data_IF_827455325661
#
_entry.id   IF_827455325661
#
_cell.length_a   1.000
_cell.length_b   1.000
_cell.length_c   1.000
_cell.angle_alpha   90.00
_cell.angle_beta   90.00
_cell.angle_gamma   90.00
#
_symmetry.space_group_name_H-M   'P 1'
#
loop_
_entity.id
_entity.type
_entity.pdbx_description
1 polymer ?
#
# COMPACT_ATOMS: atom_id res chain seq x y z
N UNK A 1 -19.66 -12.90 -56.30
CA UNK A 1 -20.07 -12.90 -54.82
C UNK A 1 -19.19 -12.01 -53.93
N UNK A 2 -18.78 -10.71 -53.68
CA UNK A 2 -17.64 -10.36 -53.38
C UNK A 2 -17.97 -9.89 -51.47
N UNK A 3 -17.90 -10.58 -50.87
CA UNK A 3 -17.58 -10.30 -49.33
C UNK A 3 -16.57 -9.41 -48.88
N UNK A 4 -16.97 -8.03 -48.54
CA UNK A 4 -16.28 -7.37 -47.94
C UNK A 4 -15.70 -7.36 -47.26
N UNK A 5 -13.84 -7.56 -47.13
CA UNK A 5 -13.46 -7.07 -45.89
C UNK A 5 -13.49 -5.45 -45.55
N UNK A 6 -14.52 -5.27 -44.36
CA UNK A 6 -14.15 -3.99 -43.59
C UNK A 6 -13.25 -3.37 -43.19
N UNK A 7 -12.13 -2.98 -43.49
CA UNK A 7 -10.76 -2.34 -42.76
C UNK A 7 -11.41 -1.87 -41.92
N UNK A 8 -11.37 -2.06 -40.32
CA UNK A 8 -11.42 -1.03 -39.66
C UNK A 8 -10.62 0.13 -39.23
N UNK A 9 -11.33 0.97 -39.09
CA UNK A 9 -10.32 2.37 -38.88
C UNK A 9 -9.76 2.34 -37.49
N UNK A 10 -8.47 2.48 -37.20
CA UNK A 10 -7.46 2.11 -35.87
C UNK A 10 -8.16 3.25 -34.75
N UNK A 11 -9.07 2.34 -34.01
CA UNK A 11 -10.12 2.88 -32.92
C UNK A 11 -8.64 4.06 -32.07
N UNK A 12 -9.46 4.61 -32.09
CA UNK A 12 -9.11 5.98 -30.45
C UNK A 12 -8.35 5.08 -29.67
N UNK A 13 -7.07 5.85 -29.38
CA UNK A 13 -6.34 4.99 -28.44
C UNK A 13 -7.00 5.13 -27.18
N UNK A 14 -7.09 3.46 -26.31
CA UNK A 14 -7.74 4.06 -24.90
C UNK A 14 -7.60 4.06 -23.92
N UNK A 15 -8.22 5.03 -23.09
CA UNK A 15 -7.93 5.95 -22.08
C UNK A 15 -7.42 5.56 -20.70
N UNK A 16 -6.61 6.17 -20.10
CA UNK A 16 -6.20 5.65 -18.86
C UNK A 16 -7.48 5.40 -18.13
N UNK A 17 -8.50 5.99 -18.13
CA UNK A 17 -10.09 6.72 -17.03
C UNK A 17 -10.81 4.87 -17.63
N UNK A 18 -10.63 5.02 -18.56
CA UNK A 18 -11.42 3.87 -19.40
C UNK A 18 -11.20 2.69 -18.79
N UNK A 19 -9.43 2.37 -19.17
CA UNK A 19 -8.83 1.10 -18.84
C UNK A 19 -9.14 0.56 -17.24
N UNK A 20 -9.29 1.45 -16.26
CA UNK A 20 -9.17 1.64 -15.25
C UNK A 20 -10.77 1.01 -14.48
N UNK A 21 -11.63 2.10 -14.99
CA UNK A 21 -13.23 1.43 -15.10
C UNK A 21 -13.42 0.05 -15.69
N UNK A 22 -13.02 0.18 -16.68
CA UNK A 22 -13.01 -1.28 -17.08
C UNK A 22 -12.35 -2.59 -16.21
N UNK A 23 -11.37 -2.29 -15.78
CA UNK A 23 -10.88 -3.35 -14.92
C UNK A 23 -11.62 -3.48 -13.65
N UNK A 24 -12.08 -2.32 -13.18
CA UNK A 24 -12.68 -2.35 -12.18
C UNK A 24 -14.19 -3.18 -12.09
N UNK A 25 -15.14 -2.85 -13.27
CA UNK A 25 -16.15 -3.69 -13.52
C UNK A 25 -15.65 -5.22 -13.65
N UNK A 26 -14.48 -5.72 -14.04
CA UNK A 26 -14.31 -7.05 -14.21
C UNK A 26 -14.04 -7.94 -12.41
N UNK A 27 -13.89 -6.73 -11.80
CA UNK A 27 -13.19 -7.48 -10.18
C UNK A 27 -13.98 -6.14 -9.74
N UNK A 28 -15.40 -6.02 -9.40
CA UNK A 28 -15.59 -5.09 -8.62
C UNK A 28 -15.44 -5.41 -6.85
N UNK A 29 -14.97 -4.33 -6.10
CA UNK A 29 -14.60 -4.33 -5.07
C UNK A 29 -13.37 -5.31 -4.52
N UNK A 30 -12.24 -5.66 -5.90
CA UNK A 30 -11.10 -6.39 -5.33
C UNK A 30 -9.91 -5.23 -5.78
N UNK A 31 -8.76 -5.35 -5.50
CA UNK A 31 -7.67 -4.62 -5.83
C UNK A 31 -7.64 -5.06 -7.35
N UNK A 32 -6.84 -3.83 -8.25
CA UNK A 32 -6.20 -4.68 -9.88
C UNK A 32 -5.21 -5.11 -9.57
N UNK A 33 -5.27 -6.36 -10.31
CA UNK A 33 -4.11 -6.84 -10.99
C UNK A 33 -2.91 -6.45 -11.36
N UNK A 34 -1.84 -6.23 -10.58
CA UNK A 34 -0.37 -5.41 -10.65
C UNK A 34 -1.16 -3.97 -10.83
N UNK A 35 -1.46 -3.47 -10.40
CA UNK A 35 -2.22 -2.05 -10.08
C UNK A 35 -2.52 -1.69 -11.78
N UNK A 36 -3.08 -2.80 -12.19
CA UNK A 36 -3.56 -2.27 -13.60
C UNK A 36 -2.23 -2.25 -14.73
N UNK A 37 -1.22 -2.50 -14.19
CA UNK A 37 -0.40 -3.12 -15.26
C UNK A 37 -0.67 -4.01 -16.52
N UNK A 38 -0.47 -3.99 -17.54
CA UNK A 38 0.55 -3.14 -18.34
C UNK A 38 -0.60 -1.97 -18.86
N UNK A 39 -0.69 -0.63 -18.84
CA UNK A 39 -1.33 0.44 -19.01
C UNK A 39 -1.28 0.81 -20.59
N UNK A 40 -2.36 1.12 -21.49
CA UNK A 40 -2.62 1.28 -22.38
C UNK A 40 -0.70 2.39 -23.26
N UNK A 41 -0.62 3.44 -22.27
CA UNK A 41 0.43 3.82 -23.06
C UNK A 41 1.73 3.07 -22.63
N UNK A 42 1.96 2.07 -22.46
CA UNK A 42 3.12 1.34 -21.79
C UNK A 42 3.82 1.43 -23.06
N UNK A 43 3.61 0.77 -24.27
CA UNK A 43 4.75 0.81 -25.15
C UNK A 43 5.26 2.11 -25.83
N UNK A 44 4.53 3.21 -25.84
CA UNK A 44 5.17 4.75 -25.88
C UNK A 44 6.18 4.83 -24.61
N UNK A 45 6.16 4.31 -23.71
CA UNK A 45 7.33 4.47 -22.74
C UNK A 45 7.96 3.49 -22.75
N UNK A 46 7.83 2.16 -22.70
CA UNK A 46 8.98 1.18 -23.00
C UNK A 46 10.11 0.96 -23.36
N UNK A 47 9.92 1.96 -25.36
CA UNK A 47 11.10 2.24 -26.05
C UNK A 47 11.83 3.40 -26.03
N UNK A 48 11.69 4.11 -25.16
CA UNK A 48 12.44 5.49 -24.93
C UNK A 48 12.87 5.82 -23.59
N UNK A 49 14.10 6.09 -23.47
CA UNK A 49 14.85 6.41 -22.06
C UNK A 49 13.39 8.24 -21.45
N UNK A 50 12.28 7.97 -20.83
CA UNK A 50 11.75 8.69 -20.35
C UNK A 50 12.92 9.89 -19.73
N UNK A 51 11.70 11.71 -19.62
CA UNK A 51 12.57 12.09 -19.47
C UNK A 51 13.36 12.19 -17.95
N UNK A 52 14.22 12.25 -17.50
CA UNK A 52 15.20 12.15 -16.11
C UNK A 52 14.79 13.33 -15.06
N UNK A 53 14.17 12.38 -13.93
CA UNK A 53 14.03 13.00 -13.26
C UNK A 53 15.33 14.43 -12.82
N UNK A 54 14.80 15.78 -12.34
CA UNK A 54 15.71 16.98 -12.35
C UNK A 54 17.20 16.63 -11.09
N UNK A 55 18.07 16.95 -11.17
CA UNK A 55 19.08 16.81 -10.26
C UNK A 55 18.89 17.21 -8.97
N UNK A 56 18.11 18.32 -9.08
CA UNK A 56 17.68 19.17 -8.07
C UNK A 56 15.93 19.11 -7.98
N UNK A 57 15.51 18.04 -6.79
CA UNK A 57 14.28 17.94 -6.34
C UNK A 57 13.09 18.97 -6.47
N UNK A 58 13.54 19.77 -6.38
CA UNK A 58 12.81 21.82 -5.87
C UNK A 58 12.58 22.14 -7.49
N UNK A 59 12.91 21.45 -7.76
CA UNK A 59 13.07 21.77 -9.35
C UNK A 59 11.97 21.10 -10.47
N UNK A 60 11.69 19.58 -9.52
CA UNK A 60 10.71 18.84 -10.29
C UNK A 60 9.33 19.63 -10.93
N UNK A 61 8.56 19.40 -11.29
CA UNK A 61 6.84 20.12 -12.08
C UNK A 61 7.60 21.59 -12.48
N UNK A 62 8.28 22.24 -12.62
CA UNK A 62 8.38 23.10 -13.38
C UNK A 62 8.23 23.54 -14.81
N UNK A 63 8.96 22.61 -15.26
CA UNK A 63 8.39 22.54 -17.24
C UNK A 63 7.24 21.88 -17.44
N UNK A 64 6.69 21.53 -16.72
CA UNK A 64 5.02 21.04 -16.44
C UNK A 64 4.28 22.62 -16.15
N UNK A 65 4.53 23.50 -14.97
CA UNK A 65 4.26 24.51 -14.96
C UNK A 65 4.45 25.11 -15.87
N UNK A 66 4.99 25.38 -16.72
CA UNK A 66 5.76 26.19 -17.27
C UNK A 66 4.67 26.47 -19.02
N UNK A 67 4.19 24.74 -19.23
CA UNK A 67 3.47 24.07 -20.04
C UNK A 67 2.13 24.65 -19.62
N UNK A 68 1.66 24.62 -18.35
CA UNK A 68 0.49 24.75 -18.00
C UNK A 68 0.02 27.09 -17.79
N UNK A 69 0.70 27.29 -17.66
CA UNK A 69 1.17 28.83 -17.41
C UNK A 69 0.70 29.44 -19.10
N UNK A 70 1.68 28.54 -19.91
CA UNK A 70 1.05 29.09 -21.31
C UNK A 70 0.02 28.60 -21.69
N UNK A 71 -0.80 27.58 -21.42
CA UNK A 71 -1.71 27.32 -21.83
C UNK A 71 -3.17 27.90 -21.18
N UNK A 72 -2.92 28.58 -19.90
CA UNK A 72 -3.71 29.14 -19.45
C UNK A 72 -4.00 30.87 -19.64
N UNK A 73 -2.72 31.24 -20.23
CA UNK A 73 -2.37 32.60 -20.31
C UNK A 73 -3.46 32.90 -21.87
N UNK A 74 -3.70 32.00 -22.33
CA UNK A 74 -4.28 32.52 -23.71
C UNK A 74 -6.06 32.04 -23.34
N UNK A 75 -6.89 32.77 -23.46
CA UNK A 75 -8.35 33.09 -22.60
C UNK A 75 -9.13 32.21 -23.50
N UNK A 76 -8.80 31.12 -24.68
CA UNK A 76 -10.30 30.02 -24.88
C UNK A 76 -9.23 28.77 -25.43
N UNK A 77 -7.65 28.32 -24.76
CA UNK A 77 -7.54 27.01 -25.44
C UNK A 77 -8.05 26.03 -24.52
N UNK A 78 -8.28 24.85 -25.59
CA UNK A 78 -9.14 23.96 -25.35
C UNK A 78 -8.04 22.75 -24.77
N UNK A 79 -8.52 22.26 -23.91
CA UNK A 79 -7.66 21.08 -23.10
C UNK A 79 -7.39 20.02 -23.58
N UNK A 80 -7.93 19.57 -25.08
CA UNK A 80 -7.20 18.85 -25.62
C UNK A 80 -6.04 19.37 -26.06
N UNK A 81 -5.35 20.44 -26.37
CA UNK A 81 -4.53 20.96 -26.70
C UNK A 81 -3.11 20.33 -25.92
N UNK A 82 -3.33 20.12 -24.87
CA UNK A 82 -2.46 19.33 -23.41
C UNK A 82 -2.33 17.78 -23.61
N UNK A 83 -2.85 17.28 -24.05
CA UNK A 83 -3.16 15.72 -24.32
C UNK A 83 -2.04 14.69 -24.35
N UNK A 84 -0.98 15.31 -25.33
CA UNK A 84 0.20 14.87 -25.20
C UNK A 84 1.67 15.54 -24.83
N UNK A 85 0.89 16.58 -24.75
CA UNK A 85 1.83 18.03 -24.22
C UNK A 85 3.03 17.63 -23.24
N UNK A 86 2.44 16.80 -22.21
CA UNK A 86 3.55 16.24 -20.99
C UNK A 86 4.09 15.26 -21.28
N UNK A 87 4.29 14.57 -22.64
CA UNK A 87 4.74 13.24 -22.86
C UNK A 87 6.34 13.32 -22.27
N UNK A 88 6.89 14.51 -22.92
CA UNK A 88 8.32 14.35 -22.80
C UNK A 88 9.03 15.38 -21.66
N UNK A 89 8.37 15.62 -20.74
CA UNK A 89 8.06 16.35 -19.48
C UNK A 89 8.05 15.27 -18.42
N UNK A 90 9.22 15.43 -17.19
CA UNK A 90 9.30 14.91 -15.80
C UNK A 90 8.03 15.34 -15.14
N UNK A 91 7.15 14.46 -14.85
CA UNK A 91 5.92 14.64 -14.36
C UNK A 91 6.36 13.57 -12.91
N UNK A 92 6.18 14.71 -11.52
CA UNK A 92 6.01 14.05 -10.49
C UNK A 92 4.60 13.63 -10.33
N UNK A 93 4.44 12.44 -9.78
CA UNK A 93 3.68 11.51 -8.85
C UNK A 93 3.38 12.01 -7.61
N UNK A 94 3.63 12.54 -6.88
CA UNK A 94 3.52 13.34 -5.67
C UNK A 94 2.98 14.33 -5.59
N UNK A 95 2.15 15.24 -4.85
CA UNK A 95 1.70 16.72 -5.03
C UNK A 95 3.20 17.57 -5.26
N UNK A 96 2.61 18.24 -5.96
CA UNK A 96 4.11 19.52 -6.39
C UNK A 96 3.65 21.12 -6.42
N UNK A 97 4.24 21.74 -5.87
CA UNK A 97 4.26 23.07 -5.81
C UNK A 97 4.10 23.86 -6.43
N UNK A 98 4.80 23.75 -7.92
CA UNK A 98 4.80 24.60 -8.83
C UNK A 98 3.41 24.41 -10.10
N UNK A 99 3.02 22.84 -9.99
CA UNK A 99 1.71 22.77 -10.18
C UNK A 99 0.57 23.20 -9.95
N UNK A 100 0.53 23.08 -9.03
CA UNK A 100 -0.51 23.67 -7.56
C UNK A 100 0.00 25.14 -7.92
N UNK A 101 0.97 25.65 -7.91
CA UNK A 101 0.87 27.37 -8.05
C UNK A 101 0.44 27.95 -9.67
N UNK A 102 0.91 26.79 -10.49
CA UNK A 102 0.18 27.35 -12.20
C UNK A 102 -1.03 27.36 -11.83
N UNK A 103 -1.76 25.83 -11.46
CA UNK A 103 -3.40 26.15 -11.05
C UNK A 103 -3.87 26.99 -10.54
N UNK A 104 -3.12 27.61 -9.31
CA UNK A 104 -3.65 28.57 -8.79
C UNK A 104 -3.67 29.92 -9.16
N UNK A 105 -3.20 30.26 -10.41
CA UNK A 105 -2.76 31.47 -11.40
C UNK A 105 -3.97 32.21 -11.93
N UNK A 106 -5.00 30.34 -11.95
CA UNK A 106 -5.59 30.31 -13.34
C UNK A 106 -7.00 30.60 -12.59
N UNK A 107 -7.78 30.29 -13.76
CA UNK A 107 -9.49 30.69 -13.16
C UNK A 107 -9.92 29.42 -12.66
N UNK A 108 -10.34 29.26 -11.63
CA UNK A 108 -10.67 27.91 -10.87
C UNK A 108 -11.33 27.33 -12.37
N UNK A 109 -12.66 27.28 -12.18
CA UNK A 109 -13.53 26.91 -13.10
C UNK A 109 -12.74 26.41 -14.47
N UNK A 110 -12.38 26.98 -15.04
CA UNK A 110 -11.20 26.57 -16.24
C UNK A 110 -10.18 25.17 -15.79
N UNK A 111 -9.58 25.88 -14.61
CA UNK A 111 -8.76 24.40 -14.54
C UNK A 111 -9.05 23.57 -13.94
N UNK A 112 -10.62 23.34 -13.26
CA UNK A 112 -11.18 21.82 -13.26
C UNK A 112 -11.23 21.31 -14.02
N UNK A 113 -11.88 22.41 -14.87
CA UNK A 113 -12.38 22.06 -15.97
C UNK A 113 -11.16 21.12 -17.09
N UNK A 114 -10.49 21.55 -17.17
CA UNK A 114 -8.68 20.85 -18.00
C UNK A 114 -8.23 20.21 -17.21
N UNK A 115 -8.65 19.66 -15.62
CA UNK A 115 -8.24 18.44 -14.83
C UNK A 115 -8.92 17.58 -15.09
N UNK A 116 -10.19 17.81 -15.40
CA UNK A 116 -11.70 16.86 -15.57
C UNK A 116 -11.19 16.20 -17.24
N UNK A 117 -11.03 17.23 -17.85
CA UNK A 117 -11.07 16.75 -19.56
C UNK A 117 -9.49 15.38 -19.32
N UNK A 118 -8.47 16.13 -19.12
CA UNK A 118 -7.00 15.41 -18.87
C UNK A 118 -7.68 14.04 -18.38
N UNK A 119 -7.97 13.87 -16.97
CA UNK A 119 -8.02 12.60 -16.65
C UNK A 119 -9.10 11.80 -17.66
N UNK A 120 -10.29 12.42 -17.68
CA UNK A 120 -11.11 11.51 -18.52
C UNK A 120 -10.95 10.98 -19.84
N UNK A 121 -9.52 11.94 -20.24
CA UNK A 121 -9.53 11.78 -22.16
C UNK A 121 -8.03 11.26 -22.29
N UNK A 122 -7.46 11.33 -21.46
CA UNK A 122 -5.78 11.20 -21.11
C UNK A 122 -5.41 9.87 -21.41
N UNK A 123 -5.01 9.94 -22.72
CA UNK A 123 -4.19 8.36 -22.89
C UNK A 123 -2.90 7.98 -22.59
N UNK A 124 -2.16 9.37 -22.63
CA UNK A 124 -0.69 9.42 -22.30
C UNK A 124 -1.01 9.58 -20.72
N UNK A 125 0.03 8.73 -19.70
CA UNK A 125 -0.24 9.10 -18.54
C UNK A 125 0.92 10.17 -17.39
N UNK A 126 1.05 10.96 -18.66
CA UNK A 126 1.94 12.16 -18.16
C UNK A 126 0.45 13.06 -18.32
N UNK A 127 -0.48 13.27 -18.84
CA UNK A 127 -1.24 14.03 -19.00
C UNK A 127 -2.30 13.89 -18.27
N UNK A 128 -2.66 12.64 -17.93
CA UNK A 128 -3.60 11.83 -17.04
C UNK A 128 -2.99 12.51 -15.31
N UNK A 129 -1.76 12.47 -15.35
CA UNK A 129 -0.82 12.82 -13.69
C UNK A 129 -1.43 14.15 -13.53
N UNK A 130 -0.90 15.23 -14.70
CA UNK A 130 -1.14 16.79 -14.38
C UNK A 130 -2.52 16.90 -14.14
N UNK A 131 -3.51 16.28 -15.03
CA UNK A 131 -4.74 16.57 -14.77
C UNK A 131 -5.68 16.23 -13.55
N UNK A 132 -5.10 14.54 -12.63
CA UNK A 132 -5.42 14.62 -11.39
C UNK A 132 -4.56 15.80 -10.73
N UNK A 133 -2.98 16.18 -10.57
CA UNK A 133 -2.85 17.31 -10.08
C UNK A 133 -3.74 18.45 -10.12
N UNK A 134 -4.27 19.07 -10.89
CA UNK A 134 -4.94 20.14 -11.49
C UNK A 134 -6.01 19.67 -10.04
N UNK A 135 -7.15 18.80 -10.78
CA UNK A 135 -8.27 18.27 -9.44
C UNK A 135 -7.68 18.11 -8.55
N UNK A 136 -6.31 18.00 -8.02
CA UNK A 136 -5.83 17.55 -6.50
C UNK A 136 -5.81 19.35 -5.65
N UNK A 137 -5.61 20.53 -6.49
CA UNK A 137 -5.60 21.68 -6.40
C UNK A 137 -7.03 22.72 -6.06
N UNK A 138 -7.81 22.52 -7.05
CA UNK A 138 -9.23 23.46 -7.41
C UNK A 138 -10.64 22.33 -7.33
N UNK A 139 -10.31 21.52 -7.73
CA UNK A 139 -11.65 20.08 -7.59
C UNK A 139 -12.91 20.50 -6.74
N UNK A 140 -13.87 20.47 -7.18
CA UNK A 140 -14.68 19.69 -6.08
C UNK A 140 -15.06 18.08 -5.57
N UNK A 141 -15.88 18.14 -4.60
CA UNK A 141 -17.00 17.10 -4.49
C UNK A 141 -17.05 16.33 -5.63
N UNK A 142 -18.05 16.62 -6.36
CA UNK A 142 -18.40 15.78 -7.64
C UNK A 142 -16.99 15.34 -8.29
N UNK A 143 -16.10 15.43 -8.88
CA UNK A 143 -15.01 14.93 -8.77
C UNK A 143 -14.29 13.86 -8.27
N UNK A 144 -15.01 13.09 -7.42
CA UNK A 144 -14.70 11.84 -6.50
C UNK A 144 -14.81 10.92 -7.15
N UNK A 145 -15.54 10.67 -8.12
CA UNK A 145 -15.82 9.19 -8.44
C UNK A 145 -14.55 9.03 -9.88
N UNK A 146 -14.04 10.42 -10.19
CA UNK A 146 -13.24 10.20 -11.20
C UNK A 146 -11.99 9.83 -11.13
N UNK A 147 -11.75 11.31 -9.50
CA UNK A 147 -10.04 10.88 -8.84
C UNK A 147 -10.09 9.30 -8.46
N UNK A 148 -11.05 8.74 -7.75
CA UNK A 148 -11.06 7.00 -7.38
C UNK A 148 -10.94 5.84 -7.95
N UNK A 149 -11.46 6.43 -9.78
CA UNK A 149 -11.37 5.78 -10.77
C UNK A 149 -10.20 5.48 -10.91
N UNK A 150 -9.42 6.36 -11.62
CA UNK A 150 -7.98 6.79 -11.77
C UNK A 150 -6.85 6.28 -10.81
N UNK A 151 -7.23 6.32 -9.45
CA UNK A 151 -6.64 6.28 -8.44
C UNK A 151 -6.43 4.60 -8.10
N UNK A 152 -7.52 3.97 -9.69
CA UNK A 152 -7.32 1.92 -9.23
C UNK A 152 -5.94 1.75 -9.30
N UNK A 153 -5.62 2.62 -10.41
CA UNK A 153 -3.99 2.65 -11.11
C UNK A 153 -3.24 3.04 -10.23
N UNK A 154 -2.79 2.41 -8.92
CA UNK A 154 -2.35 3.17 -7.72
C UNK A 154 -0.68 2.96 -7.84
N UNK A 155 0.03 2.32 -8.42
CA UNK A 155 1.00 2.36 -8.85
C UNK A 155 1.39 3.86 -9.76
N UNK A 156 0.46 4.55 -10.30
CA UNK A 156 0.84 6.02 -10.72
C UNK A 156 0.44 6.89 -10.51
N UNK A 157 -1.16 6.72 -10.24
CA UNK A 157 -2.11 7.93 -9.57
C UNK A 157 -2.29 7.60 -8.06
N UNK A 158 -2.11 6.79 -7.36
CA UNK A 158 -2.02 6.52 -5.69
C UNK A 158 -1.58 7.86 -5.32
N UNK A 159 -0.68 8.03 -5.26
CA UNK A 159 -0.26 9.17 -4.16
C UNK A 159 -1.06 10.57 -4.39
N UNK A 160 -1.45 11.12 -5.98
CA UNK A 160 -1.88 12.23 -6.30
C UNK A 160 -3.75 12.31 -6.16
N UNK A 161 -4.11 10.61 -6.02
CA UNK A 161 -5.23 10.52 -6.04
C UNK A 161 -5.87 10.56 -4.48
N UNK A 162 -4.81 9.80 -3.82
CA UNK A 162 -4.74 9.93 -2.29
C UNK A 162 -5.18 11.18 -1.62
N UNK A 163 -4.24 12.90 -2.40
CA UNK A 163 -3.65 13.91 -1.52
C UNK A 163 -4.69 14.97 -2.14
N UNK A 164 -5.82 14.36 -3.62
CA UNK A 164 -6.72 14.80 -3.61
C UNK A 164 -8.22 14.35 -3.22
N UNK A 165 -8.21 13.56 -2.57
CA UNK A 165 -9.11 13.13 -1.77
C UNK A 165 -9.18 13.13 -0.10
N UNK A 166 -8.39 13.64 0.36
CA UNK A 166 -7.77 14.01 1.65
C UNK A 166 -8.56 15.54 1.68
N UNK A 167 -8.65 16.27 0.99
CA UNK A 167 -8.55 17.60 1.14
C UNK A 167 -10.04 18.28 0.81
N UNK A 168 -11.18 16.80 0.71
CA UNK A 168 -12.40 16.75 -0.03
C UNK A 168 -13.54 16.85 1.03
N UNK A 169 -14.64 17.06 1.09
CA UNK A 169 -16.29 16.73 1.65
C UNK A 169 -16.47 15.59 1.30
N UNK A 170 -16.42 14.39 1.84
CA UNK A 170 -16.30 12.87 1.78
C UNK A 170 -15.10 12.57 1.52
N UNK A 171 -14.19 13.06 1.40
CA UNK A 171 -12.59 12.59 1.59
C UNK A 171 -12.57 11.34 1.93
N UNK A 172 -13.12 11.16 3.64
CA UNK A 172 -12.86 9.95 4.11
C UNK A 172 -13.51 8.53 3.90
N UNK A 173 -14.65 8.89 3.63
CA UNK A 173 -15.21 8.04 2.47
C UNK A 173 -14.68 7.55 1.24
N UNK A 174 -14.44 8.33 0.45
CA UNK A 174 -13.61 8.12 -1.03
C UNK A 174 -12.30 7.44 -0.61
N UNK A 175 -11.54 7.82 0.63
CA UNK A 175 -10.36 7.23 1.02
C UNK A 175 -10.31 5.46 1.23
N UNK A 176 -11.80 5.54 2.21
CA UNK A 176 -12.10 4.43 2.49
C UNK A 176 -12.35 2.96 1.19
N UNK A 177 -12.79 4.06 0.38
CA UNK A 177 -13.34 3.11 -0.72
C UNK A 177 -12.47 2.39 -1.37
N UNK A 178 -11.39 3.40 -1.70
CA UNK A 178 -9.91 3.29 -2.34
C UNK A 178 -9.14 2.45 -2.05
N UNK A 179 -8.92 2.51 -0.12
CA UNK A 179 -8.14 1.79 0.48
C UNK A 179 -8.55 -0.14 0.79
N UNK A 180 -9.67 -0.10 0.29
CA UNK A 180 -9.97 -1.45 -0.07
C UNK A 180 -9.77 -2.03 -1.30
N UNK A 181 -9.22 -1.17 -2.55
CA UNK A 181 -9.48 -1.89 -4.36
C UNK A 181 -7.74 -1.24 -4.47
N UNK A 182 -7.09 -0.85 -3.45
CA UNK A 182 -5.45 -0.92 -3.76
C UNK A 182 -4.73 -1.89 -3.08
N UNK A 183 -3.52 -2.33 -3.65
CA UNK A 183 -2.54 -2.77 -2.79
C UNK A 183 -0.75 -2.26 -2.94
N UNK A 184 0.01 -2.95 -2.34
CA UNK A 184 1.61 -2.04 -2.15
C UNK A 184 1.28 -0.80 -1.97
N UNK A 185 2.21 0.39 -2.53
CA UNK A 185 2.35 1.66 -2.04
C UNK A 185 1.03 2.13 -2.41
N UNK A 186 0.21 1.90 -3.21
CA UNK A 186 -1.10 2.53 -3.36
C UNK A 186 -1.95 2.44 -2.09
N UNK A 187 -2.34 1.70 -1.47
CA UNK A 187 -2.79 1.28 0.22
C UNK A 187 -1.75 1.58 1.17
N UNK A 188 -0.43 2.06 1.22
CA UNK A 188 0.63 2.96 1.73
C UNK A 188 0.10 4.10 1.56
N UNK A 189 -0.14 4.98 0.48
CA UNK A 189 -0.62 6.02 0.69
C UNK A 189 -1.76 6.87 0.61
N UNK A 190 -3.13 5.82 0.45
CA UNK A 190 -4.26 5.97 1.01
C UNK A 190 -4.59 5.35 2.60
N UNK A 191 -3.55 4.74 2.90
CA UNK A 191 -3.85 4.51 4.45
C UNK A 191 -2.92 5.52 5.43
N UNK A 192 -2.22 6.21 4.82
CA UNK A 192 -1.14 7.52 5.19
C UNK A 192 -1.82 8.86 5.45
N UNK A 193 -2.85 9.12 4.51
CA UNK A 193 -3.89 9.65 3.88
C UNK A 193 -4.95 10.00 4.75
N UNK A 194 -5.69 8.45 5.14
CA UNK A 194 -6.65 8.67 6.60
C UNK A 194 -6.07 9.08 7.59
N UNK A 195 -4.57 8.25 7.69
CA UNK A 195 -3.87 8.93 9.28
C UNK A 195 -3.88 10.05 9.24
N UNK A 196 -3.32 11.29 8.38
CA UNK A 196 -3.47 12.08 8.70
C UNK A 196 -4.71 13.52 8.52
N UNK A 197 -5.81 12.66 7.69
CA UNK A 197 -6.64 13.02 8.30
C UNK A 197 -7.30 12.88 9.55
N UNK A 198 -7.40 11.72 10.38
CA UNK A 198 -7.64 11.62 11.35
C UNK A 198 -9.48 12.06 11.52
N UNK A 199 -9.65 11.19 10.67
CA UNK A 199 -11.68 11.17 10.45
C UNK A 199 -12.21 10.21 11.65
N UNK A 200 -12.94 10.39 12.38
CA UNK A 200 -12.96 9.36 13.67
C UNK A 200 -14.22 8.09 12.92
N UNK A 201 -14.54 8.30 11.40
CA UNK A 201 -15.62 7.60 10.95
C UNK A 201 -14.64 6.86 9.90
N UNK A 202 -13.15 6.95 9.81
CA UNK A 202 -12.35 5.73 9.60
C UNK A 202 -11.76 4.51 10.43
N UNK A 203 -12.06 4.97 11.92
CA UNK A 203 -11.32 4.36 13.04
C UNK A 203 -11.80 2.73 13.50
N UNK A 204 -12.97 2.75 12.71
CA UNK A 204 -13.43 1.40 12.77
C UNK A 204 -12.99 0.13 11.61
N UNK A 205 -12.59 0.95 10.91
CA UNK A 205 -11.78 0.52 9.64
C UNK A 205 -9.95 0.17 9.88
N UNK A 206 -9.85 1.31 10.40
CA UNK A 206 -8.16 1.49 10.56
C UNK A 206 -7.90 -0.02 11.46
N UNK A 207 -8.37 0.04 12.56
CA UNK A 207 -8.64 -0.69 13.88
C UNK A 207 -8.90 -2.52 13.29
N UNK A 208 -9.02 -2.88 12.13
CA UNK A 208 -9.50 -3.98 11.65
C UNK A 208 -8.81 -4.32 10.21
N UNK A 209 -8.79 -3.08 9.34
CA UNK A 209 -8.50 -3.56 8.25
C UNK A 209 -7.44 -2.65 7.31
N UNK A 210 -6.91 -1.95 8.10
CA UNK A 210 -5.32 -1.70 7.52
C UNK A 210 -4.31 -1.88 7.16
N UNK A 211 -4.30 -3.24 7.67
CA UNK A 211 -2.65 -3.87 7.18
C UNK A 211 -3.53 -5.28 7.13
N UNK A 212 -3.35 -5.51 5.62
CA UNK A 212 -3.46 -6.91 4.57
C UNK A 212 -2.35 -8.02 4.65
N UNK A 213 -1.03 -7.68 5.76
CA UNK A 213 -0.26 -8.23 5.47
C UNK A 213 1.38 -8.51 4.41
N UNK A 214 0.99 -7.32 3.97
CA UNK A 214 2.37 -6.92 3.11
C UNK A 214 3.09 -6.08 3.48
N UNK A 215 4.23 -6.70 3.50
CA UNK A 215 5.83 -6.28 3.87
C UNK A 215 5.59 -4.07 3.80
N UNK A 216 5.18 -3.52 3.04
CA UNK A 216 5.00 -2.13 2.87
C UNK A 216 4.23 -2.02 4.17
N UNK A 217 3.29 -2.42 4.64
CA UNK A 217 2.58 -1.77 5.92
C UNK A 217 3.37 -1.38 7.05
N UNK A 218 4.96 -2.00 6.98
CA UNK A 218 5.72 -1.05 7.84
C UNK A 218 5.54 0.18 7.63
N UNK A 219 5.47 1.01 6.70
CA UNK A 219 5.72 2.61 6.77
C UNK A 219 4.86 3.12 6.95
N UNK A 220 3.38 2.30 7.62
CA UNK A 220 2.02 3.21 8.31
C UNK A 220 1.46 2.35 9.31
N UNK A 221 1.85 1.13 9.54
CA UNK A 221 1.38 0.50 11.18
C UNK A 221 1.22 1.38 11.93
N UNK A 222 2.28 1.51 12.82
CA UNK A 222 2.30 2.52 13.92
C UNK A 222 1.71 3.76 13.74
N UNK A 223 1.31 4.34 12.41
CA UNK A 223 0.71 5.57 12.54
C UNK A 223 -0.84 4.91 12.56
N UNK A 224 -1.25 4.02 11.89
CA UNK A 224 -2.10 3.54 12.24
C UNK A 224 -2.48 3.12 13.94
N UNK A 225 -1.69 2.64 14.70
CA UNK A 225 -2.26 1.88 15.79
C UNK A 225 -2.28 3.63 16.96
N UNK A 226 -1.72 5.04 16.25
CA UNK A 226 -1.49 5.79 17.33
C UNK A 226 -2.59 6.65 16.69
N UNK A 227 -2.81 6.90 15.74
CA UNK A 227 -4.31 7.70 15.02
C UNK A 227 -5.39 6.90 15.66
N UNK A 228 -5.47 5.65 15.11
CA UNK A 228 -7.04 4.55 15.72
C UNK A 228 -7.15 4.44 17.27
N UNK A 229 -6.33 4.56 17.96
CA UNK A 229 -5.50 5.21 19.53
C UNK A 229 -5.96 3.72 19.29
N UNK A 230 -5.24 2.47 19.29
CA UNK A 230 -5.19 1.51 19.90
C UNK A 230 -5.56 0.68 20.83
N UNK A 231 -4.66 1.57 21.83
CA UNK A 231 -4.27 1.07 22.98
C UNK A 231 -5.93 1.65 24.05
N UNK A 232 -7.06 2.06 23.62
CA UNK A 232 -8.16 2.81 23.71
C UNK A 232 -9.12 1.50 23.68
N UNK A 233 -8.61 0.90 22.62
CA UNK A 233 -9.79 0.31 22.44
C UNK A 233 -9.64 -1.60 22.52
N UNK A 234 -8.83 -1.57 23.34
CA UNK A 234 -8.01 -2.70 23.83
C UNK A 234 -9.32 -3.67 24.60
N UNK A 235 -10.58 -2.86 25.37
CA UNK A 235 -11.25 -3.71 26.07
C UNK A 235 -12.33 -4.31 25.11
N UNK A 236 -12.54 -3.75 23.72
CA UNK A 236 -13.13 -4.69 22.98
C UNK A 236 -13.01 -5.36 21.78
N UNK A 237 -11.60 -5.87 22.35
CA UNK A 237 -10.83 -6.94 22.00
C UNK A 237 -11.39 -8.54 22.43
N UNK A 238 -11.97 -8.66 23.27
CA UNK A 238 -12.80 -9.52 23.76
C UNK A 238 -13.65 -10.28 23.00
N UNK A 239 -14.38 -9.29 22.37
CA UNK A 239 -15.60 -9.48 21.72
C UNK A 239 -15.45 -9.58 20.01
N UNK A 240 -14.31 -8.80 19.61
CA UNK A 240 -13.69 -8.83 17.88
C UNK A 240 -12.40 -9.77 17.51
N UNK A 241 -12.74 -10.40 16.79
CA UNK A 241 -11.99 -11.37 16.17
C UNK A 241 -10.76 -10.69 15.16
N UNK A 242 -11.67 -9.92 14.17
CA UNK A 242 -11.27 -9.47 13.59
C UNK A 242 -9.84 -8.12 13.84
N UNK A 243 -10.23 -7.31 15.16
CA UNK A 243 -9.30 -6.64 15.75
C UNK A 243 -8.63 -7.14 16.38
N UNK A 244 -8.39 -8.46 17.00
CA UNK A 244 -7.46 -8.94 17.28
C UNK A 244 -6.36 -9.65 16.33
N UNK A 245 -6.77 -9.86 15.37
CA UNK A 245 -5.79 -11.00 13.81
C UNK A 245 -5.45 -9.47 13.53
N UNK A 246 -6.33 -8.17 13.29
CA UNK A 246 -5.43 -7.16 13.04
C UNK A 246 -4.32 -6.27 13.81
N UNK A 247 -4.48 -6.41 15.29
CA UNK A 247 -3.56 -5.82 16.44
C UNK A 247 -2.86 -7.07 16.29
N UNK A 248 -2.59 -8.20 16.05
CA UNK A 248 -1.43 -9.09 16.07
C UNK A 248 -0.68 -9.06 14.55
N UNK A 249 -0.90 -8.51 13.76
CA UNK A 249 -0.52 -7.71 11.86
C UNK A 249 0.31 -6.78 12.39
N UNK A 250 -0.60 -5.10 13.09
CA UNK A 250 -0.30 -4.44 13.53
C UNK A 250 1.42 -4.69 14.25
N UNK A 251 1.31 -5.09 15.54
CA UNK A 251 2.06 -5.59 16.36
C UNK A 251 3.96 -6.28 15.28
N UNK A 252 3.32 -7.18 14.60
CA UNK A 252 4.04 -8.04 13.91
C UNK A 252 5.32 -6.86 12.47
N UNK A 253 4.06 -6.29 11.63
CA UNK A 253 4.72 -4.79 11.25
C UNK A 253 5.83 -4.02 11.87
N UNK A 254 5.06 -3.45 13.00
CA UNK A 254 6.30 -2.94 13.82
C UNK A 254 7.54 -3.75 14.69
N UNK A 255 6.88 -5.03 14.71
CA UNK A 255 8.51 -5.74 14.81
C UNK A 255 9.62 -6.45 13.95
N UNK A 256 9.48 -5.37 12.70
CA UNK A 256 10.29 -6.30 12.02
C UNK A 256 10.43 -4.28 10.77
N UNK A 257 9.92 -3.44 10.98
CA UNK A 257 10.26 -2.38 9.91
C UNK A 257 11.00 -1.69 10.53
N UNK A 258 12.23 -2.14 10.64
CA UNK A 258 13.73 -1.06 11.02
C UNK A 258 13.57 -0.53 10.12
N UNK A 259 13.71 0.91 9.61
CA UNK A 259 13.85 1.90 9.05
C UNK A 259 12.45 2.54 8.17
N UNK A 260 11.71 1.55 8.15
CA UNK A 260 10.32 2.01 7.24
C UNK A 260 9.61 2.66 7.77
N UNK A 261 9.01 2.32 9.39
CA UNK A 261 8.52 3.57 10.06
C UNK A 261 8.56 3.29 11.75
N UNK A 262 7.30 3.53 12.81
CA UNK A 262 7.17 3.55 13.94
C UNK A 262 7.28 1.63 14.61
N UNK A 263 8.99 2.13 14.97
CA UNK A 263 8.84 0.26 15.91
C UNK A 263 8.18 0.22 17.17
N UNK A 264 8.22 -1.08 18.05
CA UNK A 264 7.67 -1.34 18.85
C UNK A 264 8.35 -0.35 20.02
N UNK A 265 9.62 -0.25 19.60
CA UNK A 265 10.53 0.42 20.44
C UNK A 265 9.96 1.82 20.61
N UNK A 266 9.36 2.39 20.21
CA UNK A 266 8.80 3.63 19.86
C UNK A 266 7.65 4.11 20.05
N UNK A 267 6.80 2.92 20.31
CA UNK A 267 5.34 2.83 20.40
C UNK A 267 5.00 3.07 21.86
N UNK A 268 4.55 4.22 22.42
CA UNK A 268 4.38 4.29 23.76
C UNK A 268 3.25 2.98 24.52
N UNK A 269 2.41 2.68 23.65
CA UNK A 269 1.99 1.74 24.31
C UNK A 269 1.98 0.21 24.06
N UNK A 270 3.01 0.05 23.35
CA UNK A 270 3.51 -1.51 22.90
C UNK A 270 3.44 -2.46 24.01
N UNK A 271 3.91 -2.15 25.39
CA UNK A 271 3.60 -3.10 25.90
C UNK A 271 1.89 -3.64 26.74
N UNK A 272 1.42 -2.47 26.66
CA UNK A 272 -0.41 -2.66 27.07
C UNK A 272 -0.90 -3.11 25.64
N UNK A 273 -0.47 -3.07 24.61
CA UNK A 273 -1.49 -3.58 23.49
C UNK A 273 -0.79 -4.92 23.12
N UNK A 274 0.52 -5.39 23.24
CA UNK A 274 1.01 -7.10 23.49
C UNK A 274 0.76 -7.61 24.28
N UNK A 275 0.65 -7.63 25.76
CA UNK A 275 -0.05 -7.59 26.64
C UNK A 275 -1.59 -8.38 26.75
N UNK A 276 -2.57 -7.01 26.03
CA UNK A 276 -3.96 -7.30 25.41
C UNK A 276 -3.84 -8.70 24.34
N UNK A 277 -2.79 -8.67 23.49
CA UNK A 277 -3.20 -9.08 22.89
C UNK A 277 -2.88 -10.83 22.92
N UNK A 278 -1.59 -10.97 23.97
CA UNK A 278 -1.57 -12.08 24.13
C UNK A 278 -2.41 -12.62 25.10
N UNK A 279 -3.45 -12.31 25.92
CA UNK A 279 -4.49 -12.59 26.69
C UNK A 279 -5.65 -13.05 25.93
N UNK A 280 -5.98 -12.55 24.67
CA UNK A 280 -7.26 -12.63 24.02
C UNK A 280 -6.50 -13.41 22.73
N UNK A 281 -5.89 -13.55 22.07
CA UNK A 281 -5.66 -14.22 20.90
C UNK A 281 -5.88 -15.82 20.81
N UNK A 282 -5.15 -16.27 22.46
CA UNK A 282 -5.53 -17.65 22.98
C UNK A 282 -6.93 -18.37 22.90
N UNK A 283 -8.04 -17.25 23.10
CA UNK A 283 -9.45 -17.79 22.89
C UNK A 283 -9.95 -17.82 21.59
N UNK A 284 -9.29 -17.45 20.73
CA UNK A 284 -9.76 -17.54 19.60
C UNK A 284 -9.46 -18.82 18.93
N UNK A 285 -10.16 -19.46 17.46
CA UNK A 285 -9.95 -20.60 16.78
C UNK A 285 -8.81 -20.55 16.24
N UNK A 286 -7.21 -22.36 16.34
CA UNK A 286 -6.58 -21.32 15.79
C UNK A 286 -6.54 -21.32 14.06
N UNK A 287 -5.43 -20.70 13.30
CA UNK A 287 -5.52 -20.73 12.26
C UNK A 287 -3.90 -20.45 12.10
N UNK A 288 -3.57 -20.79 10.34
CA UNK A 288 -2.13 -20.96 9.77
C UNK A 288 -1.45 -19.23 10.12
N UNK A 289 -2.53 -18.14 9.99
CA UNK A 289 -2.10 -16.93 9.50
C UNK A 289 -1.95 -16.29 11.41
N UNK A 290 -2.89 -17.04 12.54
CA UNK A 290 -2.72 -16.63 13.63
C UNK A 290 -1.28 -17.17 14.42
N UNK A 291 -1.09 -18.60 14.25
CA UNK A 291 0.20 -19.28 14.32
C UNK A 291 1.46 -18.20 13.71
N UNK A 292 1.31 -17.94 12.53
CA UNK A 292 2.53 -17.76 11.98
C UNK A 292 2.90 -16.06 13.08
N UNK A 293 1.93 -15.64 13.18
CA UNK A 293 1.50 -14.04 13.82
C UNK A 293 2.32 -14.04 15.46
N UNK A 294 1.70 -14.84 16.06
CA UNK A 294 2.67 -15.23 17.47
C UNK A 294 3.38 -16.14 17.54
N UNK A 295 4.18 -16.75 16.29
CA UNK A 295 5.33 -17.29 16.75
C UNK A 295 6.87 -16.04 15.72
N UNK A 296 6.44 -15.41 15.10
CA UNK A 296 7.17 -14.13 14.41
C UNK A 296 7.09 -12.69 16.50
N UNK A 297 6.04 -12.90 16.21
CA UNK A 297 6.20 -11.83 17.95
C UNK A 297 6.84 -12.58 19.03
N UNK A 298 6.94 -13.86 18.89
CA UNK A 298 7.54 -14.52 19.99
C UNK A 298 9.02 -14.90 19.76
N UNK A 299 9.50 -14.68 18.72
CA UNK A 299 10.87 -14.61 18.01
C UNK A 299 11.36 -13.57 18.18
N UNK A 300 10.98 -12.13 18.06
CA UNK A 300 11.08 -11.01 18.38
C UNK A 300 11.21 -10.58 19.46
N UNK A 301 10.53 -11.34 20.67
CA UNK A 301 10.48 -11.02 22.17
C UNK A 301 11.75 -11.77 22.46
N UNK A 302 12.10 -12.95 21.82
CA UNK A 302 12.93 -14.03 22.09
C UNK A 302 14.48 -13.55 21.61
N UNK A 303 14.85 -12.97 20.42
CA UNK A 303 15.88 -12.16 20.01
C UNK A 303 16.32 -10.44 20.36
N UNK A 304 15.36 -9.81 20.54
CA UNK A 304 15.43 -8.17 20.66
C UNK A 304 15.63 -7.87 22.16
N UNK A 305 16.22 -7.18 22.85
CA UNK A 305 16.55 -6.64 24.04
C UNK A 305 15.10 -6.24 24.58
N UNK A 306 15.12 -5.77 25.76
CA UNK A 306 13.31 -5.65 26.50
C UNK A 306 13.05 -4.09 25.65
N UNK A 307 14.28 -3.22 25.72
CA UNK A 307 14.05 -2.07 25.05
C UNK A 307 13.29 -1.98 23.95
N UNK A 308 13.89 -2.83 22.86
CA UNK A 308 13.81 -3.17 21.36
C UNK A 308 12.33 -3.55 21.13
N UNK A 309 11.61 -4.17 22.19
CA UNK A 309 10.18 -5.33 22.20
C UNK A 309 9.35 -4.16 22.45
N UNK A 310 10.09 -2.87 23.50
CA UNK A 310 8.81 -2.37 24.01
C UNK A 310 8.53 -2.20 25.69
N UNK A 311 8.96 -3.10 26.04
CA UNK A 311 8.82 -3.39 26.99
C UNK A 311 9.79 -3.93 28.40
N UNK A 312 9.66 -4.53 29.64
CA UNK A 312 10.48 -4.64 30.67
C UNK A 312 11.17 -6.17 30.47
N UNK A 313 11.82 -6.33 31.31
CA UNK A 313 12.37 -7.69 31.21
C UNK A 313 11.77 -9.00 31.72
N UNK A 314 10.67 -8.63 32.72
CA UNK A 314 9.87 -9.42 33.33
C UNK A 314 8.62 -9.34 32.44
N UNK A 315 8.15 -8.37 31.88
CA UNK A 315 7.27 -8.43 30.95
C UNK A 315 7.55 -9.11 29.26
N UNK A 316 8.62 -8.91 28.87
CA UNK A 316 9.05 -9.63 27.88
C UNK A 316 8.90 -11.18 28.39
N UNK A 317 9.07 -11.91 28.91
CA UNK A 317 9.12 -12.68 29.45
C UNK A 317 8.16 -13.24 29.57
N UNK A 318 6.86 -12.62 30.67
CA UNK A 318 5.44 -13.15 30.84
C UNK A 318 4.60 -13.31 29.61
N UNK A 319 5.01 -12.17 28.43
CA UNK A 319 4.67 -12.04 27.14
C UNK A 319 5.04 -13.43 26.24
N UNK A 320 6.29 -13.67 26.23
CA UNK A 320 6.98 -15.20 25.33
C UNK A 320 6.23 -16.08 25.95
N UNK A 321 6.29 -16.20 27.42
CA UNK A 321 5.92 -17.79 27.92
C UNK A 321 4.05 -17.70 27.68
N UNK A 322 3.38 -16.58 27.88
CA UNK A 322 2.20 -16.75 27.11
C UNK A 322 1.77 -17.06 25.57
N UNK A 323 3.03 -16.72 24.68
CA UNK A 323 2.61 -16.93 23.17
C UNK A 323 3.00 -18.21 23.21
N UNK A 324 4.49 -19.06 24.06
CA UNK A 324 4.45 -20.04 23.48
C UNK A 324 3.74 -21.32 24.20
N UNK A 325 3.49 -20.97 25.23
CA UNK A 325 1.73 -21.70 25.84
C UNK A 325 0.54 -21.63 24.86
N UNK A 326 -0.03 -20.47 24.21
CA UNK A 326 -0.61 -21.18 23.07
C UNK A 326 -0.38 -21.87 21.38
N UNK A 327 0.90 -21.67 21.28
CA UNK A 327 1.57 -22.15 20.35
C UNK A 327 1.80 -24.08 20.38
N UNK A 328 1.90 -24.25 21.53
CA UNK A 328 1.96 -25.78 22.02
C UNK A 328 0.69 -26.37 22.34
N UNK A 329 -0.52 -25.53 22.17
CA UNK A 329 -1.55 -26.48 22.60
C UNK A 329 -1.81 -27.42 21.14
N UNK A 330 -2.73 -28.27 21.64
CA UNK A 330 -2.79 -29.50 20.77
C UNK A 330 -3.88 -28.96 19.05
N UNK A 331 -4.34 -28.40 19.43
CA UNK A 331 -5.28 -27.81 18.11
C UNK A 331 -4.46 -26.76 17.35
N UNK A 332 -3.25 -26.16 18.02
CA UNK A 332 -2.75 -24.71 17.74
C UNK A 332 -2.05 -25.30 16.59
N UNK A 333 -0.89 -26.67 17.27
CA UNK A 333 0.37 -27.74 16.31
C UNK A 333 -0.81 -28.26 15.41
N UNK A 334 -1.84 -28.72 15.24
CA UNK A 334 -2.42 -29.38 14.29
C UNK A 334 -2.40 -28.42 12.98
N UNK A 335 -2.78 -27.34 13.67
CA UNK A 335 -3.04 -26.13 12.40
C UNK A 335 -1.77 -26.24 11.63
N UNK A 336 -0.76 -25.76 12.46
CA UNK A 336 0.32 -25.77 11.85
C UNK A 336 0.71 -27.06 11.26
N UNK A 337 0.49 -27.89 11.54
CA UNK A 337 1.29 -29.08 10.67
C UNK A 337 0.29 -29.16 9.36
N UNK A 338 -1.04 -29.22 9.83
CA UNK A 338 -1.97 -28.99 9.04
C UNK A 338 -1.44 -27.99 7.35
N UNK A 339 -1.23 -27.30 7.43
CA UNK A 339 -0.95 -25.69 7.11
C UNK A 339 0.81 -26.14 6.10
N UNK A 340 1.68 -26.82 7.11
CA UNK A 340 2.99 -27.93 6.43
C UNK A 340 2.63 -28.56 5.47
N UNK A 341 1.64 -29.36 5.52
CA UNK A 341 1.07 -30.41 4.75
C UNK A 341 0.70 -30.00 3.41
N UNK A 342 -0.31 -28.76 3.97
CA UNK A 342 -0.58 -28.63 2.58
C UNK A 342 0.35 -27.33 1.59
N UNK A 343 1.52 -27.37 1.91
CA UNK A 343 2.84 -26.88 1.38
C UNK A 343 2.78 -25.31 1.29
N UNK A 344 1.98 -24.61 2.55
CA UNK A 344 1.97 -23.51 2.74
C UNK A 344 3.45 -22.34 3.33
N UNK A 345 3.36 -21.42 2.59
CA UNK A 345 4.89 -20.96 2.32
C UNK A 345 5.44 -20.35 3.38
N UNK A 346 4.54 -19.58 4.56
CA UNK A 346 4.78 -18.98 5.50
C UNK A 346 4.68 -20.34 6.49
N UNK A 347 4.10 -21.19 6.66
CA UNK A 347 4.58 -22.52 7.22
C UNK A 347 5.57 -23.02 7.10
N UNK A 348 6.20 -23.52 6.24
CA UNK A 348 7.67 -23.66 5.62
C UNK A 348 8.53 -22.76 5.89
N UNK A 349 8.79 -21.67 5.45
CA UNK A 349 9.32 -20.79 6.23
C UNK A 349 9.46 -20.74 7.62
N UNK A 350 8.60 -20.97 8.42
CA UNK A 350 8.60 -20.56 9.97
C UNK A 350 9.13 -22.11 10.18
N UNK A 351 9.26 -23.15 9.93
CA UNK A 351 9.64 -24.43 9.91
C UNK A 351 11.16 -24.58 9.69
N UNK A 352 11.27 -23.93 8.73
CA UNK A 352 12.57 -24.29 8.26
C UNK A 352 13.43 -22.91 8.67
N UNK A 353 13.24 -21.66 9.27
CA UNK A 353 14.27 -20.93 9.65
C UNK A 353 13.66 -20.66 11.15
N UNK A 354 12.66 -20.81 11.58
CA UNK A 354 12.31 -20.20 13.49
C UNK A 354 11.93 -21.66 14.18
N UNK A 355 11.77 -22.58 13.77
CA UNK A 355 10.93 -23.60 14.84
C UNK A 355 12.22 -24.57 15.52
N UNK A 356 13.18 -24.11 15.12
CA UNK A 356 14.68 -24.88 15.89
C UNK A 356 15.00 -23.85 17.11
N UNK A 357 14.76 -22.68 16.85
CA UNK A 357 14.96 -21.45 17.92
C UNK A 357 14.01 -21.57 19.01
N UNK A 358 12.89 -21.66 18.63
CA UNK A 358 11.85 -21.52 18.79
C UNK A 358 11.01 -22.46 20.05
N UNK A 359 11.81 -23.63 19.04
CA UNK A 359 11.46 -25.10 20.03
C UNK A 359 9.93 -25.62 19.60
N UNK A 360 9.71 -24.79 18.40
CA UNK A 360 8.16 -25.21 18.67
C UNK A 360 7.82 -26.74 17.96
N UNK A 361 6.54 -27.04 19.23
CA UNK A 361 6.49 -28.32 18.84
C UNK A 361 5.72 -28.86 18.06
N UNK A 362 5.02 -28.04 16.72
CA UNK A 362 4.58 -28.26 15.57
C UNK A 362 5.46 -29.13 14.64
N UNK A 363 6.97 -28.46 14.76
CA UNK A 363 7.58 -28.88 13.95
C UNK A 363 8.87 -29.55 14.36
N UNK A 364 9.00 -30.83 14.82
CA UNK A 364 10.39 -31.81 15.87
C UNK A 364 10.93 -31.79 14.52
N UNK A 365 12.21 -31.41 15.02
CA UNK A 365 13.83 -31.34 13.72
C UNK A 365 13.20 -31.89 12.56
N UNK A 366 13.04 -30.63 11.54
CA UNK A 366 13.71 -30.50 10.31
C UNK A 366 15.02 -29.65 10.74
N UNK A 367 15.44 -30.75 9.75
CA UNK A 367 17.60 -29.90 9.65
C UNK A 367 17.43 -29.24 9.10
N UNK A 368 17.59 -27.63 9.18
CA UNK A 368 17.73 -26.27 7.94
C UNK A 368 17.87 -27.33 6.82
N UNK A 369 17.43 -26.99 5.84
CA UNK A 369 17.52 -27.37 4.00
C UNK A 369 18.98 -26.18 4.01
N UNK A 370 19.82 -26.89 4.25
CA UNK A 370 21.53 -25.99 3.88
C UNK A 370 20.62 -25.90 2.00
N UNK A 371 20.28 -24.93 1.32
CA UNK A 371 20.28 -24.76 -0.04
C UNK A 371 21.73 -24.98 -0.71
N UNK A 372 21.97 -25.55 -1.38
CA UNK A 372 23.20 -25.89 -2.56
C UNK A 372 24.24 -24.58 -2.41
N UNK A 373 25.14 -24.27 -1.46
CA UNK A 373 26.19 -23.61 -1.40
C UNK A 373 26.43 -24.26 -3.02
N UNK A 374 26.44 -23.26 -3.23
CA UNK A 374 27.25 -23.78 -5.30
C UNK A 374 28.67 -23.31 -4.40
N UNK A 375 29.63 -23.99 -4.88
CA UNK A 375 30.60 -24.44 -4.56
C UNK A 375 31.54 -23.06 -5.33
N UNK A 376 32.45 -22.22 -4.80
CA UNK A 376 33.54 -21.20 -5.54
C UNK A 376 34.71 -22.58 -5.91
N UNK A 377 34.13 -23.01 -7.32
CA UNK A 377 35.12 -22.97 -8.08
C UNK A 377 36.47 -22.57 -8.44
N UNK A 378 37.33 -23.23 -7.88
CA UNK A 378 38.68 -22.98 -7.87
C UNK A 378 38.91 -22.70 -9.60
N UNK A 379 39.64 -21.14 -9.26
CA UNK A 379 40.76 -21.32 -10.32
C UNK A 379 41.87 -22.35 -10.47
N UNK A 380 42.26 -22.76 -11.59
CA UNK A 380 43.52 -23.30 -11.73
C UNK A 380 44.09 -23.15 -13.62
N UNK A 381 44.45 -22.47 -13.44
CA UNK A 381 45.70 -22.16 -14.51
C UNK A 381 45.88 -23.14 -15.48
N UNK A 382 46.43 -22.34 -16.73
CA UNK A 382 47.02 -22.81 -18.48
C UNK A 382 46.18 -23.07 -19.63
N UNK A 383 46.72 -22.59 -20.41
CA UNK A 383 47.66 -22.03 -21.23
C UNK A 383 46.84 -20.49 -22.11
#
# INVERSE_FOLDING_TARGET
MSGTTGTGLPGSPTTLFDHALRLHELAPGKPLHRDGEPYPDDGSHRHRKGPRAPGDRRSAGKDAALVLDTHFARSSSPPDELADAFHDVYIPIHPDEHIAAAAGRADRERVRHTGRWLVRHGADRCSATVGLALLAAVGAADDIPLIQTIGLLSNRFGPLAAHALESRPGGAEALLWLAERVTSWGRVYVVEALCRLDDPAARPWLLRRACDGDFLNGYFAGKVATVARLHEALADLDTDSEMIDHTGRLLHCMSDCESMGLTLAHYPHAKAVLEAHARHVGSLSPTMERYFTIALLTQHLTTKPPEAAGCSATQREAIRATYLGILDRAEWTRTARAGLAADDSRMRWLADHRATQLRLRAFPDRAPDIGEQRTPGGSDLRR
#
